data_IF_684267117960
#
_entry.id   IF_684267117960
#
_cell.length_a   1.000
_cell.length_b   1.000
_cell.length_c   1.000
_cell.angle_alpha   90.00
_cell.angle_beta   90.00
_cell.angle_gamma   90.00
#
_symmetry.space_group_name_H-M   'P 1'
#
loop_
_entity.id
_entity.type
_entity.pdbx_description
1 polymer ?
#
# COMPACT_ATOMS: atom_id res chain seq x y z
N UNK A 1 1.48 40.03 39.08
CA UNK A 1 1.45 39.15 37.56
C UNK A 1 2.80 39.61 37.46
N UNK A 2 3.94 38.57 37.38
CA UNK A 2 5.30 38.14 37.28
C UNK A 2 5.63 38.80 35.62
N UNK A 3 6.51 39.83 35.02
CA UNK A 3 6.63 40.50 33.82
C UNK A 3 7.78 39.19 33.67
N UNK A 4 7.94 38.42 32.52
CA UNK A 4 7.68 37.85 32.17
C UNK A 4 9.56 37.85 30.99
N UNK A 5 9.29 39.71 30.93
CA UNK A 5 10.81 39.96 29.89
C UNK A 5 10.29 40.28 28.87
N UNK A 6 9.50 40.21 28.22
CA UNK A 6 8.84 40.23 26.96
C UNK A 6 8.41 42.07 26.97
N UNK A 7 8.68 42.83 27.40
CA UNK A 7 8.48 44.05 27.76
C UNK A 7 7.66 44.74 26.87
N UNK A 8 5.99 44.22 26.42
CA UNK A 8 5.31 44.49 25.50
C UNK A 8 5.30 44.14 23.68
N UNK A 9 6.76 43.52 23.78
CA UNK A 9 6.73 42.83 22.11
C UNK A 9 5.79 42.32 21.86
N UNK A 10 5.07 41.41 22.97
CA UNK A 10 4.42 39.93 22.47
C UNK A 10 2.91 40.88 21.68
N UNK A 11 2.37 41.77 22.12
CA UNK A 11 1.37 42.37 21.05
C UNK A 11 1.60 43.00 20.01
N UNK A 12 2.81 42.77 19.32
CA UNK A 12 3.63 42.92 18.21
C UNK A 12 3.46 42.17 17.37
N UNK A 13 3.13 40.72 17.77
CA UNK A 13 3.39 39.26 17.00
C UNK A 13 1.36 39.05 15.89
N UNK A 14 2.02 40.08 15.16
CA UNK A 14 0.25 40.05 13.82
C UNK A 14 0.49 38.65 13.37
N UNK A 15 -0.48 37.82 12.72
CA UNK A 15 -0.85 36.80 12.21
C UNK A 15 -0.08 37.61 10.55
N UNK A 16 1.16 36.96 9.99
CA UNK A 16 0.89 37.35 8.62
C UNK A 16 0.10 37.08 7.62
N UNK A 17 -0.84 38.51 6.73
CA UNK A 17 -1.79 38.11 6.12
C UNK A 17 -1.64 37.92 4.94
N UNK A 18 -0.14 37.99 4.25
CA UNK A 18 -0.13 37.94 3.40
C UNK A 18 0.02 36.54 2.60
N UNK A 19 -0.36 36.29 1.05
CA UNK A 19 -0.42 34.75 0.89
C UNK A 19 0.46 34.48 0.44
N UNK A 20 1.22 33.20 1.32
CA UNK A 20 2.29 32.88 0.90
C UNK A 20 2.76 32.83 -0.12
N UNK A 21 4.05 33.21 -0.45
CA UNK A 21 4.48 32.72 -2.41
C UNK A 21 4.18 31.24 -2.35
N UNK A 22 3.82 31.25 -3.47
CA UNK A 22 3.62 29.59 -4.61
C UNK A 22 4.97 29.14 -4.92
N UNK A 23 5.91 28.57 -3.98
CA UNK A 23 6.85 28.08 -4.52
C UNK A 23 6.44 26.73 -5.20
N UNK A 24 7.04 26.52 -6.41
CA UNK A 24 6.86 24.98 -7.22
C UNK A 24 7.63 23.78 -6.27
N UNK A 25 6.53 23.16 -5.75
CA UNK A 25 6.64 21.80 -5.20
C UNK A 25 8.15 21.48 -5.43
N UNK A 26 8.45 21.03 -6.37
CA UNK A 26 9.88 20.28 -6.85
C UNK A 26 11.16 21.00 -5.84
N UNK A 27 10.98 22.54 -6.12
CA UNK A 27 12.29 22.97 -5.13
C UNK A 27 12.15 22.79 -3.62
N UNK A 28 11.42 22.44 -3.13
CA UNK A 28 10.74 22.07 -1.85
C UNK A 28 11.51 21.02 -1.76
N UNK A 29 10.77 19.89 -2.61
CA UNK A 29 11.70 18.49 -1.98
C UNK A 29 13.37 18.65 -2.30
N UNK A 30 13.78 19.04 -3.20
CA UNK A 30 14.99 19.59 -3.82
C UNK A 30 16.04 20.44 -2.52
N UNK A 31 15.32 20.80 -1.58
CA UNK A 31 15.53 21.55 -0.32
C UNK A 31 15.93 20.78 0.87
N UNK A 32 14.75 19.95 0.67
CA UNK A 32 14.74 19.26 1.64
C UNK A 32 15.17 17.77 1.71
N UNK A 33 15.62 17.36 0.50
CA UNK A 33 16.87 15.99 0.62
C UNK A 33 18.22 16.66 0.43
N UNK A 34 18.39 18.16 0.08
CA UNK A 34 20.11 18.41 0.98
C UNK A 34 20.26 18.99 2.23
N UNK A 35 19.12 18.21 2.97
CA UNK A 35 19.01 18.70 4.53
C UNK A 35 18.72 17.88 5.28
N UNK A 36 18.79 16.50 4.34
CA UNK A 36 18.85 14.97 4.78
C UNK A 36 17.37 14.74 5.14
N UNK A 37 16.09 15.24 4.67
CA UNK A 37 14.89 15.07 5.29
C UNK A 37 14.57 13.83 3.95
N UNK A 38 13.93 12.80 5.19
CA UNK A 38 13.67 11.41 4.94
C UNK A 38 11.99 11.34 4.40
N UNK A 39 11.91 11.22 3.56
CA UNK A 39 10.30 11.20 2.89
C UNK A 39 9.44 10.21 3.60
N UNK A 40 7.96 10.51 4.21
CA UNK A 40 7.76 9.45 4.67
C UNK A 40 6.35 8.92 3.80
N UNK A 41 6.09 9.83 2.12
CA UNK A 41 5.33 9.25 1.79
C UNK A 41 5.26 8.09 1.42
N UNK A 42 3.76 6.96 1.32
CA UNK A 42 4.00 5.71 0.67
C UNK A 42 4.56 5.76 -0.44
N UNK A 43 5.36 5.03 -0.91
CA UNK A 43 6.20 4.90 -2.49
C UNK A 43 4.79 3.66 -2.92
N UNK A 44 4.36 4.49 -3.43
CA UNK A 44 3.14 3.76 -4.22
C UNK A 44 3.78 2.72 -5.31
N UNK A 45 3.37 1.53 -4.85
CA UNK A 45 3.55 0.56 -5.30
C UNK A 45 2.87 0.01 -6.66
N UNK A 46 3.45 0.57 -7.68
CA UNK A 46 3.38 0.18 -8.99
C UNK A 46 2.96 -1.24 -9.48
N UNK A 47 1.20 -1.56 -9.41
CA UNK A 47 0.88 -2.66 -9.69
C UNK A 47 0.68 -2.56 -11.04
N UNK A 48 1.60 -3.26 -11.76
CA UNK A 48 1.48 -3.64 -13.84
C UNK A 48 0.38 -4.46 -13.23
N UNK A 49 -1.32 -4.62 -13.56
CA UNK A 49 -1.93 -5.16 -13.90
C UNK A 49 -1.77 -5.94 -14.89
N UNK A 50 -1.43 -7.41 -14.96
CA UNK A 50 -1.64 -8.16 -16.18
C UNK A 50 -2.92 -7.95 -16.64
N UNK A 51 -2.94 -8.62 -17.78
CA UNK A 51 -4.04 -9.06 -18.16
C UNK A 51 -4.39 -10.13 -17.79
N UNK A 52 -5.28 -10.59 -16.65
CA UNK A 52 -5.42 -11.73 -16.01
C UNK A 52 -6.62 -12.42 -17.00
N UNK A 53 -6.89 -13.93 -17.11
CA UNK A 53 -7.98 -14.72 -17.80
C UNK A 53 -9.18 -14.38 -17.38
N UNK A 54 -10.52 -14.56 -17.95
CA UNK A 54 -12.08 -13.97 -17.30
C UNK A 54 -12.27 -15.02 -15.97
N UNK A 55 -12.18 -14.94 -14.92
CA UNK A 55 -12.32 -15.82 -13.77
C UNK A 55 -13.78 -15.35 -13.48
N UNK A 56 -14.38 -16.87 -12.98
CA UNK A 56 -15.56 -17.12 -12.48
C UNK A 56 -15.23 -17.20 -10.94
N UNK A 57 -16.25 -16.49 -10.01
CA UNK A 57 -15.84 -17.27 -8.58
C UNK A 57 -16.40 -18.72 -8.39
N UNK A 58 -15.52 -19.81 -7.32
CA UNK A 58 -16.46 -21.59 -7.29
C UNK A 58 -16.22 -20.88 -5.99
N UNK A 59 -17.25 -21.37 -4.93
CA UNK A 59 -16.99 -21.06 -3.58
C UNK A 59 -18.49 -22.57 -3.11
N UNK A 60 -17.07 -22.95 -2.33
CA UNK A 60 -17.42 -24.62 -2.29
C UNK A 60 -17.27 -24.99 -0.52
N UNK A 61 -18.18 -25.85 -0.14
CA UNK A 61 -17.71 -26.24 1.73
C UNK A 61 -17.52 -27.89 1.63
N UNK A 62 -16.12 -28.60 0.99
CA UNK A 62 -16.06 -30.01 1.40
C UNK A 62 -15.60 -29.61 2.94
N UNK A 63 -15.67 -31.43 2.89
CA UNK A 63 -15.14 -31.55 4.53
C UNK A 63 -14.24 -31.46 4.45
N UNK A 64 -13.94 -31.02 5.97
CA UNK A 64 -12.20 -30.53 6.02
C UNK A 64 -11.34 -31.40 5.70
N UNK A 65 -11.59 -32.60 6.01
CA UNK A 65 -10.41 -34.01 5.39
C UNK A 65 -10.30 -33.45 3.82
N UNK A 66 -11.00 -32.99 3.25
CA UNK A 66 -10.89 -32.69 1.64
C UNK A 66 -9.74 -31.74 1.54
N UNK A 67 -10.29 -31.02 2.55
CA UNK A 67 -9.88 -29.54 1.98
C UNK A 67 -8.74 -29.13 2.60
N UNK A 68 -8.07 -29.89 3.48
CA UNK A 68 -7.01 -29.95 4.42
C UNK A 68 -5.89 -30.56 3.21
N UNK A 69 -6.65 -32.19 2.75
CA UNK A 69 -5.60 -32.11 1.75
C UNK A 69 -5.46 -32.00 0.20
N UNK A 70 -6.39 -30.97 -0.14
CA UNK A 70 -6.31 -30.17 -1.15
C UNK A 70 -5.20 -29.05 -1.11
N UNK A 71 -5.33 -27.93 0.32
CA UNK A 71 -4.35 -27.30 0.55
C UNK A 71 -2.97 -27.93 0.52
N UNK A 72 -2.61 -29.08 1.14
CA UNK A 72 -1.62 -29.48 1.35
C UNK A 72 -1.00 -29.72 0.64
N UNK A 73 -1.70 -30.25 -0.84
CA UNK A 73 -0.84 -30.88 -1.97
C UNK A 73 -1.00 -29.31 -3.19
N UNK A 74 -1.87 -28.50 -3.45
CA UNK A 74 -1.71 -27.36 -3.62
C UNK A 74 0.00 -26.05 -2.98
N UNK A 75 0.11 -26.42 -1.71
CA UNK A 75 1.20 -25.54 -1.10
C UNK A 75 2.58 -26.99 -1.67
N UNK A 76 2.69 -27.86 -1.70
CA UNK A 76 3.76 -28.80 -2.03
C UNK A 76 4.28 -28.74 -3.29
N UNK A 77 3.35 -28.32 -4.22
CA UNK A 77 3.43 -28.39 -5.80
C UNK A 77 3.78 -26.78 -6.47
N UNK A 78 3.56 -25.94 -4.97
CA UNK A 78 3.59 -24.38 -5.47
C UNK A 78 2.79 -23.85 -6.30
N UNK A 79 1.59 -24.70 -6.36
CA UNK A 79 1.14 -24.17 -7.29
C UNK A 79 -0.57 -23.12 -6.29
N UNK A 80 -0.75 -22.10 -7.32
CA UNK A 80 -1.96 -21.45 -6.57
C UNK A 80 -3.32 -22.38 -6.17
N UNK A 81 -4.36 -21.84 -5.85
CA UNK A 81 -5.48 -22.83 -5.73
C UNK A 81 -6.06 -22.75 -7.24
N UNK A 82 -6.40 -22.06 -7.78
CA UNK A 82 -7.17 -22.27 -9.55
C UNK A 82 -6.46 -23.39 -10.17
N UNK A 83 -5.02 -23.17 -9.88
CA UNK A 83 -3.76 -23.98 -11.02
C UNK A 83 -3.56 -25.25 -10.38
N UNK A 84 -3.77 -25.04 -8.98
CA UNK A 84 -3.45 -26.52 -8.48
C UNK A 84 -5.44 -27.29 -8.69
N UNK A 85 -6.07 -27.05 -9.22
CA UNK A 85 -7.85 -27.52 -9.52
C UNK A 85 -7.53 -27.86 -10.76
N UNK A 86 -6.96 -26.58 -11.35
CA UNK A 86 -6.60 -27.10 -13.21
C UNK A 86 -5.82 -28.54 -13.32
N UNK A 87 -5.04 -28.70 -12.65
CA UNK A 87 -3.91 -29.70 -12.89
C UNK A 87 -4.66 -31.15 -11.86
N UNK A 88 -5.44 -31.12 -11.33
CA UNK A 88 -6.27 -31.82 -10.76
C UNK A 88 -7.06 -32.67 -11.84
N UNK A 89 -7.79 -31.83 -12.66
CA UNK A 89 -8.55 -31.65 -13.59
C UNK A 89 -7.97 -32.61 -14.43
N UNK A 90 -6.40 -31.84 -15.08
CA UNK A 90 -6.14 -32.60 -15.99
C UNK A 90 -5.39 -34.25 -15.90
N UNK A 91 -5.06 -33.98 -14.76
CA UNK A 91 -4.64 -35.44 -14.24
C UNK A 91 -5.60 -36.83 -14.15
N UNK A 92 -6.93 -35.99 -13.65
CA UNK A 92 -8.17 -36.70 -13.70
C UNK A 92 -8.52 -37.27 -15.26
N UNK A 93 -7.91 -36.52 -16.36
CA UNK A 93 -8.61 -36.68 -17.70
C UNK A 93 -10.24 -36.05 -17.60
N UNK A 94 -10.57 -34.79 -16.78
CA UNK A 94 -12.05 -34.52 -16.83
C UNK A 94 -11.77 -32.92 -17.59
N UNK A 95 -12.62 -32.90 -18.68
CA UNK A 95 -12.76 -31.98 -19.80
C UNK A 95 -14.26 -30.68 -19.37
#
# INVERSE_FOLDING_TARGET
MKDLGFGGKLSDIKPDTEPAPSIPERRLDEVAERHGFVSRQPTQQLRRRQAAEPSANLNIRPPISTYNRFVSWAMENRLSYPEALRELMDRAKID
#
